data_IF_773104264506
#
_entry.id   IF_773104264506
#
_cell.length_a   1.000
_cell.length_b   1.000
_cell.length_c   1.000
_cell.angle_alpha   90.00
_cell.angle_beta   90.00
_cell.angle_gamma   90.00
#
_symmetry.space_group_name_H-M   'P 1'
#
loop_
_entity.id
_entity.type
_entity.pdbx_description
1 polymer ?
#
# COMPACT_ATOMS: atom_id res chain seq x y z
N UNK A 1 -22.66 60.84 -45.01
CA UNK A 1 -21.88 60.62 -46.71
C UNK A 1 -22.09 58.84 -46.29
N UNK A 2 -21.74 57.72 -47.86
CA UNK A 2 -21.84 57.05 -48.06
C UNK A 2 -20.12 56.17 -47.70
N UNK A 3 -19.77 55.32 -46.95
CA UNK A 3 -18.72 54.72 -48.04
C UNK A 3 -19.25 53.04 -46.87
N UNK A 4 -19.09 52.00 -48.48
CA UNK A 4 -19.90 50.88 -48.54
C UNK A 4 -18.34 49.83 -47.85
N UNK A 5 -18.98 49.24 -47.50
CA UNK A 5 -18.57 47.57 -46.98
C UNK A 5 -17.07 46.84 -47.83
N UNK A 6 -16.67 46.12 -46.55
CA UNK A 6 -15.70 44.82 -47.45
C UNK A 6 -16.58 44.06 -46.07
N UNK A 7 -16.84 42.79 -46.01
CA UNK A 7 -16.96 41.27 -45.25
C UNK A 7 -15.97 40.45 -46.05
N UNK A 8 -15.43 39.75 -44.58
CA UNK A 8 -15.21 38.62 -44.98
C UNK A 8 -14.50 38.04 -43.46
N UNK A 9 -14.57 37.40 -42.76
CA UNK A 9 -14.51 35.92 -42.63
C UNK A 9 -13.22 35.55 -41.78
N UNK A 10 -13.30 34.73 -40.81
CA UNK A 10 -13.57 33.74 -40.28
C UNK A 10 -13.61 33.61 -39.04
N UNK A 11 -14.58 33.31 -38.18
CA UNK A 11 -14.84 32.75 -36.95
C UNK A 11 -13.64 31.33 -36.74
N UNK A 12 -12.99 31.13 -35.52
CA UNK A 12 -12.43 30.05 -34.78
C UNK A 12 -11.95 30.22 -33.41
N UNK A 13 -13.11 30.81 -32.17
CA UNK A 13 -12.66 30.68 -31.12
C UNK A 13 -11.41 29.22 -30.53
N UNK A 14 -9.89 29.49 -30.15
CA UNK A 14 -9.20 28.97 -29.42
C UNK A 14 -10.14 29.23 -28.12
N UNK A 15 -11.07 28.41 -27.61
CA UNK A 15 -11.01 28.33 -25.87
C UNK A 15 -10.39 27.03 -25.68
N UNK A 16 -9.45 26.95 -25.87
CA UNK A 16 -8.85 25.13 -25.06
C UNK A 16 -8.46 25.48 -23.43
N UNK A 17 -9.26 25.83 -22.50
CA UNK A 17 -9.65 24.74 -21.83
C UNK A 17 -8.12 24.17 -20.66
N UNK A 18 -8.35 24.74 -19.60
CA UNK A 18 -7.27 24.80 -18.71
C UNK A 18 -7.70 23.23 -18.46
N UNK A 19 -6.83 22.21 -18.26
CA UNK A 19 -7.09 20.58 -18.29
C UNK A 19 -5.48 20.15 -18.15
N UNK A 20 -4.83 20.39 -17.36
CA UNK A 20 -3.68 19.54 -16.33
C UNK A 20 -3.71 18.57 -15.48
N UNK A 21 -4.86 17.90 -15.73
CA UNK A 21 -5.43 17.07 -15.05
C UNK A 21 -4.83 15.35 -15.90
N UNK A 22 -4.42 14.62 -15.12
CA UNK A 22 -3.40 13.32 -15.40
C UNK A 22 -1.86 13.39 -15.41
N UNK A 23 -1.02 13.51 -14.42
CA UNK A 23 0.19 13.32 -14.35
C UNK A 23 0.43 13.06 -13.14
N UNK A 24 -0.09 13.23 -11.62
CA UNK A 24 0.09 13.31 -10.35
C UNK A 24 -0.60 11.74 -9.82
N UNK A 25 0.23 10.47 -10.18
CA UNK A 25 -0.03 9.17 -9.88
C UNK A 25 -0.32 9.46 -8.49
N UNK A 26 -1.28 10.60 -7.76
CA UNK A 26 -1.73 10.23 -6.27
C UNK A 26 -1.92 8.49 -5.71
N UNK A 27 -1.11 8.31 -5.52
CA UNK A 27 -1.23 6.98 -4.13
C UNK A 27 -1.94 7.66 -3.28
N UNK A 28 -3.48 7.23 -2.93
CA UNK A 28 -4.18 7.54 -2.20
C UNK A 28 -3.68 7.22 -1.10
N UNK A 29 -3.67 8.39 -0.17
CA UNK A 29 -3.53 8.87 1.43
C UNK A 29 -3.36 7.16 1.86
N UNK A 30 -2.44 6.32 2.31
CA UNK A 30 -2.33 5.05 2.98
C UNK A 30 -2.86 4.94 4.66
N UNK A 31 -4.29 5.21 4.30
CA UNK A 31 -5.19 5.11 5.62
C UNK A 31 -5.21 4.10 6.84
N UNK A 32 -3.83 3.57 6.64
CA UNK A 32 -3.45 1.89 7.28
C UNK A 32 -2.72 2.48 8.71
N UNK A 33 -3.07 2.20 9.88
CA UNK A 33 -2.09 2.02 10.99
C UNK A 33 -0.71 1.59 10.96
N UNK A 34 -0.15 2.59 11.12
CA UNK A 34 1.79 2.86 11.17
C UNK A 34 1.91 1.16 11.70
N UNK A 35 1.33 1.02 13.02
CA UNK A 35 1.79 -0.33 13.77
C UNK A 35 1.17 -1.54 12.58
N UNK A 36 0.08 -1.48 11.67
CA UNK A 36 -0.11 -2.45 10.98
C UNK A 36 0.87 -2.52 9.48
N UNK A 37 1.45 -1.91 9.35
CA UNK A 37 2.17 -1.73 7.76
C UNK A 37 3.37 -2.40 8.92
N UNK A 38 3.99 -2.41 9.64
CA UNK A 38 5.08 -2.84 10.27
C UNK A 38 4.80 -4.29 10.81
N UNK A 39 3.56 -4.84 11.32
CA UNK A 39 3.40 -6.09 11.33
C UNK A 39 3.02 -6.62 9.80
N UNK A 40 3.04 -6.29 8.90
CA UNK A 40 2.21 -7.09 7.51
C UNK A 40 4.11 -6.98 7.06
N UNK A 41 4.74 -6.89 7.17
CA UNK A 41 6.44 -6.86 6.68
C UNK A 41 6.94 -7.58 7.57
N UNK A 42 7.07 -7.43 9.02
CA UNK A 42 7.55 -8.41 10.18
C UNK A 42 7.20 -10.05 10.06
N UNK A 43 5.99 -10.15 9.54
CA UNK A 43 5.18 -11.85 9.49
C UNK A 43 4.32 -12.06 7.90
N UNK A 44 4.93 -10.91 6.95
CA UNK A 44 4.81 -11.21 5.71
C UNK A 44 3.19 -11.42 5.37
N UNK A 45 2.40 -10.94 6.42
CA UNK A 45 0.47 -11.00 6.23
C UNK A 45 0.17 -10.05 4.54
N UNK A 46 0.90 -9.50 3.75
CA UNK A 46 -0.02 -8.83 2.82
C UNK A 46 -0.52 -7.73 3.21
N UNK A 47 -0.83 -6.88 2.02
CA UNK A 47 -1.40 -5.37 2.70
C UNK A 47 -2.76 -5.22 3.11
N UNK A 48 -2.95 -4.35 4.48
CA UNK A 48 -4.00 -4.11 5.36
C UNK A 48 -4.61 -5.74 5.60
N UNK A 49 -3.73 -6.56 5.69
CA UNK A 49 -4.25 -8.00 6.58
C UNK A 49 -3.23 -7.70 8.24
N UNK A 50 -3.08 -7.01 8.76
CA UNK A 50 -2.47 -7.07 10.14
C UNK A 50 -3.27 -6.93 10.79
N UNK A 51 -4.10 -5.50 9.95
CA UNK A 51 -5.31 -5.23 11.33
C UNK A 51 -6.42 -5.51 11.44
N UNK A 52 -6.68 -6.57 10.41
CA UNK A 52 -8.11 -7.94 10.55
C UNK A 52 -7.41 -8.68 10.93
N UNK A 53 -6.33 -9.21 11.22
CA UNK A 53 -5.61 -10.72 11.67
C UNK A 53 -5.24 -9.93 13.45
N UNK A 54 -4.81 -9.19 13.85
CA UNK A 54 -4.01 -9.36 15.38
C UNK A 54 -4.34 -7.73 15.38
N UNK A 55 -4.57 -7.23 17.07
CA UNK A 55 -4.73 -6.32 17.27
C UNK A 55 -3.49 -5.31 17.57
N UNK A 56 -3.59 -3.76 18.16
CA UNK A 56 -2.56 -3.30 18.27
C UNK A 56 -1.75 -4.12 19.30
N UNK A 57 -1.99 -4.36 20.74
CA UNK A 57 -1.45 -4.98 21.78
C UNK A 57 -0.58 -5.88 21.52
N UNK A 58 -1.62 -7.02 20.80
CA UNK A 58 -0.81 -8.31 20.35
C UNK A 58 0.18 -8.27 19.68
N UNK A 59 0.10 -6.80 18.69
CA UNK A 59 1.63 -6.72 17.49
C UNK A 59 2.68 -5.93 19.09
N UNK A 60 2.56 -5.24 20.13
CA UNK A 60 3.76 -4.67 20.80
C UNK A 60 4.18 -5.98 21.78
N UNK A 61 3.05 -6.70 22.23
CA UNK A 61 3.73 -7.90 22.66
C UNK A 61 4.61 -9.06 21.43
N UNK A 62 4.25 -9.18 20.52
CA UNK A 62 4.76 -9.78 20.02
C UNK A 62 6.27 -9.04 19.42
N UNK A 63 6.29 -7.65 19.56
CA UNK A 63 8.01 -6.86 19.30
C UNK A 63 9.00 -6.57 20.38
N UNK A 64 8.28 -7.34 21.81
CA UNK A 64 8.86 -7.79 22.83
C UNK A 64 9.26 -8.71 23.28
N UNK A 65 8.65 -9.73 22.72
CA UNK A 65 9.33 -10.95 22.94
C UNK A 65 10.00 -10.63 21.59
N UNK A 66 10.57 -10.57 20.56
CA UNK A 66 11.22 -10.53 19.61
C UNK A 66 13.02 -9.68 20.17
N UNK A 67 12.14 -8.62 20.51
CA UNK A 67 13.38 -7.91 21.37
C UNK A 67 14.06 -8.75 22.21
N UNK A 68 13.79 -9.69 22.98
CA UNK A 68 14.28 -10.64 23.90
C UNK A 68 14.80 -12.08 23.36
N UNK A 69 14.95 -12.17 21.85
CA UNK A 69 15.21 -13.12 20.82
C UNK A 69 16.52 -13.31 20.30
N UNK A 70 17.17 -14.39 20.36
CA UNK A 70 18.27 -14.02 18.95
C UNK A 70 17.97 -13.85 17.80
N UNK A 71 18.84 -13.36 16.75
CA UNK A 71 18.06 -13.58 15.06
C UNK A 71 17.57 -15.24 14.76
N UNK A 72 17.94 -16.15 14.97
CA UNK A 72 17.52 -17.17 14.88
C UNK A 72 16.07 -17.54 15.38
N UNK A 73 16.01 -17.24 16.71
CA UNK A 73 14.90 -17.52 17.28
C UNK A 73 13.32 -16.57 16.91
N UNK A 74 13.76 -15.22 16.47
CA UNK A 74 13.31 -14.23 16.12
C UNK A 74 12.69 -14.77 14.57
N UNK A 75 13.73 -15.69 13.71
CA UNK A 75 13.13 -16.51 12.34
C UNK A 75 12.12 -17.36 12.40
N UNK A 76 12.42 -18.50 13.33
CA UNK A 76 11.32 -19.18 13.54
C UNK A 76 10.08 -18.75 14.48
N UNK A 77 10.49 -17.55 15.20
CA UNK A 77 9.16 -16.62 15.97
C UNK A 77 8.09 -16.37 14.54
N UNK A 78 8.79 -15.24 13.73
CA UNK A 78 7.86 -15.34 12.41
C UNK A 78 7.41 -16.13 11.39
N UNK A 79 8.18 -17.29 11.20
CA UNK A 79 7.47 -18.64 10.58
C UNK A 79 5.99 -19.00 11.37
N UNK A 80 5.87 -19.29 12.50
CA UNK A 80 5.51 -19.76 13.69
C UNK A 80 3.91 -18.85 13.73
N UNK A 81 4.43 -17.83 13.99
CA UNK A 81 3.32 -16.65 13.79
C UNK A 81 2.68 -16.16 12.31
N UNK A 82 3.26 -16.46 11.14
CA UNK A 82 2.46 -16.10 10.47
C UNK A 82 1.97 -17.18 9.91
N UNK A 83 2.57 -19.13 9.99
CA UNK A 83 1.49 -19.66 10.17
C UNK A 83 0.05 -19.73 10.98
N UNK A 84 0.14 -19.14 12.07
CA UNK A 84 -1.26 -18.93 13.22
C UNK A 84 -1.80 -17.83 12.34
N UNK A 85 -1.43 -16.94 11.66
CA UNK A 85 -2.17 -15.81 11.05
C UNK A 85 -3.05 -16.29 9.53
N UNK A 86 -2.15 -16.95 8.56
CA UNK A 86 -2.36 -17.94 7.75
C UNK A 86 -3.69 -18.48 8.28
N UNK A 87 -3.87 -19.21 8.86
CA UNK A 87 -4.66 -20.07 9.94
C UNK A 87 -6.20 -19.04 9.93
N UNK A 88 -6.14 -17.85 11.26
CA UNK A 88 -6.76 -17.19 11.62
C UNK A 88 -7.51 -16.04 10.45
N UNK A 89 -6.81 -15.92 9.23
CA UNK A 89 -6.91 -15.52 8.23
C UNK A 89 -8.01 -16.47 7.15
N UNK A 90 -7.69 -18.11 7.55
CA UNK A 90 -8.82 -18.73 6.58
C UNK A 90 -10.11 -18.96 7.43
N UNK A 91 -10.02 -19.01 8.49
CA UNK A 91 -10.73 -18.89 9.46
C UNK A 91 -12.09 -17.40 9.13
N UNK A 92 -11.45 -16.43 8.71
CA UNK A 92 -12.03 -15.27 8.73
C UNK A 92 -12.49 -14.68 6.94
N UNK A 93 -12.31 -16.09 6.39
CA UNK A 93 -12.32 -15.94 5.11
C UNK A 93 -11.42 -15.22 4.20
N UNK A 94 -10.77 -14.64 4.57
CA UNK A 94 -8.99 -14.16 4.14
C UNK A 94 -7.99 -14.75 3.22
N UNK A 95 -7.23 -14.57 2.27
CA UNK A 95 -6.29 -15.21 2.02
C UNK A 95 -5.18 -14.25 2.61
N UNK A 96 -3.95 -14.94 2.69
CA UNK A 96 -2.51 -14.57 3.14
C UNK A 96 -1.46 -15.02 2.70
N UNK A 97 -0.66 -13.89 1.59
CA UNK A 97 -0.32 -14.73 0.66
C UNK A 97 1.32 -15.19 0.96
N UNK A 98 1.69 -15.75 0.15
CA UNK A 98 3.26 -16.94 0.54
C UNK A 98 4.02 -15.95 1.13
N UNK A 99 4.71 -16.52 1.74
CA UNK A 99 5.84 -16.06 1.99
C UNK A 99 6.86 -15.53 0.84
N UNK A 100 7.21 -14.29 0.40
CA UNK A 100 7.76 -13.94 -0.39
C UNK A 100 9.28 -14.30 0.12
N UNK A 101 10.39 -15.57 -0.90
CA UNK A 101 11.35 -15.74 -0.54
C UNK A 101 12.29 -15.13 0.02
N UNK A 102 13.76 -15.35 0.78
CA UNK A 102 14.78 -14.70 1.24
C UNK A 102 15.24 -13.82 -0.10
N UNK A 103 14.63 -11.97 0.00
CA UNK A 103 14.78 -11.66 -0.78
C UNK A 103 15.99 -11.31 -1.86
N UNK A 104 16.25 -12.07 -2.73
CA UNK A 104 17.35 -11.28 -3.64
C UNK A 104 17.39 -9.96 -3.35
N UNK A 105 18.25 -9.54 -3.04
CA UNK A 105 19.19 -8.16 -3.37
C UNK A 105 19.06 -7.71 -4.47
N UNK A 106 19.21 -7.30 -5.36
CA UNK A 106 19.29 -6.69 -6.85
C UNK A 106 21.23 -6.86 -6.37
N UNK A 107 21.92 -6.94 -7.16
CA UNK A 107 23.11 -6.19 -6.67
C UNK A 107 23.12 -4.88 -7.45
N UNK A 108 23.66 -3.81 -6.49
CA UNK A 108 24.21 -2.80 -6.71
C UNK A 108 25.03 -2.22 -8.08
#
# INVERSE_FOLDING_TARGET
MKRRSFVTVLAAGVLASASSALAQGGAAPDTRPRWGQQAEHEFRLGRGLAPRLMTEDEWKEHQEKMRAMTAEERRKYREEVHERMVDRAKERGLSVPPPRGPGRRPPS
#
